data_IF_783380010696
#
_entry.id   IF_783380010696
#
_cell.length_a   1.000
_cell.length_b   1.000
_cell.length_c   1.000
_cell.angle_alpha   90.00
_cell.angle_beta   90.00
_cell.angle_gamma   90.00
#
_symmetry.space_group_name_H-M   'P 1'
#
loop_
_entity.id
_entity.type
_entity.pdbx_description
1 polymer ?
#
# COMPACT_ATOMS: atom_id res chain seq x y z
N UNK A 1 12.70 -16.02 -16.40
CA UNK A 1 13.45 -16.91 -16.15
C UNK A 1 15.29 -16.77 -16.97
N UNK A 2 14.88 -16.52 -18.57
CA UNK A 2 16.45 -16.63 -18.61
C UNK A 2 17.57 -15.90 -18.80
N UNK A 3 17.25 -14.65 -18.08
CA UNK A 3 18.38 -13.76 -18.03
C UNK A 3 18.93 -14.11 -16.47
N UNK A 4 18.34 -15.25 -15.63
CA UNK A 4 18.74 -15.35 -13.87
C UNK A 4 20.04 -16.20 -14.39
N UNK A 5 21.02 -16.95 -15.76
CA UNK A 5 22.04 -17.80 -15.45
C UNK A 5 23.14 -16.53 -16.15
N UNK A 6 22.89 -15.71 -17.20
CA UNK A 6 23.41 -14.77 -17.19
C UNK A 6 24.10 -13.82 -16.67
N UNK A 7 22.99 -13.42 -15.35
CA UNK A 7 23.19 -13.04 -14.23
C UNK A 7 24.15 -13.53 -13.22
N UNK A 8 23.92 -14.52 -13.25
CA UNK A 8 24.77 -15.60 -12.35
C UNK A 8 26.37 -15.41 -12.63
N UNK A 9 26.38 -15.70 -14.01
CA UNK A 9 27.46 -15.63 -14.82
C UNK A 9 28.57 -14.34 -14.54
N UNK A 10 27.82 -13.30 -14.68
CA UNK A 10 28.35 -11.73 -14.48
C UNK A 10 28.82 -11.46 -13.18
N UNK A 11 27.77 -12.29 -11.80
CA UNK A 11 28.11 -11.93 -10.42
C UNK A 11 29.40 -13.15 -10.25
N UNK A 12 29.19 -14.32 -11.00
CA UNK A 12 30.51 -15.12 -10.66
C UNK A 12 31.63 -14.65 -11.06
N UNK A 13 32.09 -14.07 -12.23
CA UNK A 13 33.35 -13.42 -12.98
C UNK A 13 33.53 -12.01 -12.20
N UNK A 14 32.93 -11.03 -11.78
CA UNK A 14 33.11 -10.11 -10.56
C UNK A 14 33.57 -10.42 -9.31
N UNK A 15 32.99 -11.47 -8.93
CA UNK A 15 33.31 -12.21 -7.60
C UNK A 15 34.83 -12.85 -7.40
N UNK A 16 35.22 -13.61 -8.72
CA UNK A 16 36.42 -13.98 -9.20
C UNK A 16 37.93 -13.18 -9.46
N UNK A 17 37.33 -11.78 -9.45
CA UNK A 17 38.40 -10.80 -9.73
C UNK A 17 38.88 -10.29 -8.43
N UNK A 18 40.21 -9.99 -8.36
CA UNK A 18 40.35 -9.04 -7.16
C UNK A 18 40.20 -7.51 -7.25
N UNK A 19 40.30 -7.22 -5.99
CA UNK A 19 39.64 -6.10 -5.38
C UNK A 19 40.33 -4.62 -6.45
N UNK A 20 41.69 -4.66 -6.88
CA UNK A 20 42.05 -3.70 -7.92
C UNK A 20 41.18 -3.87 -9.38
N UNK A 21 41.20 -5.22 -10.05
CA UNK A 21 40.31 -5.41 -11.07
C UNK A 21 39.38 -5.06 -11.04
N UNK A 22 38.44 -5.09 -9.76
CA UNK A 22 36.82 -4.47 -10.17
C UNK A 22 37.37 -3.23 -9.92
N UNK A 23 38.06 -2.32 -9.23
CA UNK A 23 38.27 -0.53 -9.16
C UNK A 23 38.80 -0.74 -10.24
N UNK A 24 39.38 -1.26 -11.08
CA UNK A 24 39.41 -0.50 -12.59
C UNK A 24 38.41 -0.88 -13.00
N UNK A 25 37.70 -1.85 -13.41
CA UNK A 25 36.36 -2.28 -14.28
C UNK A 25 35.20 -1.05 -14.28
N UNK A 26 34.99 -1.17 -12.55
CA UNK A 26 34.17 0.24 -12.35
C UNK A 26 34.86 1.63 -12.56
N UNK A 27 36.16 2.04 -12.57
CA UNK A 27 36.45 3.17 -13.26
C UNK A 27 36.23 3.15 -15.14
N UNK A 28 36.39 1.93 -15.84
CA UNK A 28 35.85 1.59 -17.26
C UNK A 28 34.23 2.43 -17.49
N UNK A 29 33.85 1.34 -16.13
CA UNK A 29 32.14 1.95 -16.62
C UNK A 29 31.70 3.26 -16.25
N UNK A 30 32.31 3.81 -15.84
CA UNK A 30 32.15 5.29 -15.47
C UNK A 30 32.05 5.40 -13.88
N UNK A 31 32.00 6.51 -13.14
CA UNK A 31 31.90 6.42 -11.48
C UNK A 31 30.07 6.61 -11.71
N UNK A 32 29.42 5.43 -11.07
CA UNK A 32 28.32 5.75 -10.77
C UNK A 32 28.14 6.97 -9.57
N UNK A 33 27.73 8.02 -9.78
CA UNK A 33 27.63 9.68 -9.20
C UNK A 33 27.65 8.93 -7.39
N UNK A 34 28.10 9.22 -6.52
CA UNK A 34 27.52 9.04 -5.12
C UNK A 34 26.43 9.97 -5.18
N UNK A 35 25.25 9.44 -4.49
CA UNK A 35 24.54 10.42 -4.39
C UNK A 35 24.88 11.66 -3.75
N UNK A 36 24.80 12.92 -3.38
CA UNK A 36 25.38 13.59 -2.95
C UNK A 36 24.85 13.59 -1.43
N UNK A 37 25.83 14.05 -0.97
CA UNK A 37 25.85 13.30 0.70
C UNK A 37 24.41 14.60 1.13
N UNK A 38 22.98 14.31 1.18
CA UNK A 38 22.50 14.75 1.68
C UNK A 38 22.96 15.29 3.09
N UNK A 39 22.94 17.02 3.06
CA UNK A 39 23.79 17.29 4.53
C UNK A 39 22.43 16.77 6.00
N UNK A 40 22.95 16.08 6.44
CA UNK A 40 22.20 15.27 7.57
C UNK A 40 21.24 16.16 8.50
N UNK A 41 21.34 17.19 8.42
CA UNK A 41 21.17 18.20 9.58
C UNK A 41 19.93 18.86 8.79
N UNK A 42 18.99 19.24 7.83
CA UNK A 42 18.23 20.21 6.93
C UNK A 42 17.03 19.22 6.65
N UNK A 43 16.15 19.57 7.46
CA UNK A 43 15.23 18.87 7.22
C UNK A 43 14.60 18.98 5.57
N UNK A 44 13.78 17.92 4.76
CA UNK A 44 13.51 17.65 3.71
C UNK A 44 12.29 19.51 3.39
N UNK A 45 12.89 20.09 1.78
CA UNK A 45 11.83 21.52 1.76
C UNK A 45 10.79 20.37 1.38
N UNK A 46 9.64 20.82 1.43
CA UNK A 46 8.19 19.97 1.31
C UNK A 46 7.57 21.30 0.14
N UNK A 47 7.46 20.54 -1.13
CA UNK A 47 6.39 21.38 -1.87
C UNK A 47 4.57 21.75 -1.24
N UNK A 48 4.09 22.60 -1.29
CA UNK A 48 2.77 23.24 -0.69
C UNK A 48 3.01 22.94 0.85
N UNK A 49 3.91 23.64 1.25
CA UNK A 49 4.20 23.17 2.58
C UNK A 49 2.72 24.21 3.68
N UNK A 50 2.04 24.42 3.05
CA UNK A 50 0.92 25.27 3.47
C UNK A 50 0.08 24.36 4.08
N UNK A 51 -0.35 24.32 5.77
CA UNK A 51 -1.26 23.14 6.13
C UNK A 51 -1.03 21.55 6.02
N UNK A 52 0.27 21.27 6.24
CA UNK A 52 0.96 20.29 6.15
C UNK A 52 0.40 18.99 6.93
N UNK A 53 -0.40 17.90 6.67
CA UNK A 53 -0.98 17.00 7.13
C UNK A 53 -0.10 15.61 6.72
N UNK A 54 0.68 15.10 7.80
CA UNK A 54 1.22 13.71 7.93
C UNK A 54 0.53 12.71 8.61
N UNK A 55 0.58 11.56 8.15
CA UNK A 55 0.47 10.53 8.72
C UNK A 55 1.23 9.15 9.17
N UNK A 56 1.34 8.20 10.34
CA UNK A 56 1.80 7.03 10.32
C UNK A 56 0.59 6.14 10.72
N UNK A 57 0.95 5.43 9.68
CA UNK A 57 -0.69 4.51 8.96
C UNK A 57 0.20 2.79 9.53
N UNK A 58 -0.23 2.63 10.71
CA UNK A 58 0.85 1.04 10.98
C UNK A 58 -0.17 -0.17 11.08
N UNK A 59 -0.17 -0.92 10.31
CA UNK A 59 -1.08 -2.58 10.69
C UNK A 59 -0.89 -2.90 12.22
N UNK A 60 -2.13 -3.34 13.20
CA UNK A 60 -1.84 -3.63 14.76
C UNK A 60 -1.70 -4.76 14.24
N UNK A 61 -0.98 -5.41 14.01
CA UNK A 61 -0.96 -6.93 13.71
C UNK A 61 0.19 -7.50 14.82
N UNK A 62 0.54 -6.70 15.85
CA UNK A 62 2.26 -6.68 16.76
C UNK A 62 2.06 -5.23 17.54
N UNK A 63 3.47 -5.50 18.17
CA UNK A 63 4.22 -4.24 19.09
C UNK A 63 4.69 -3.44 17.82
N UNK A 64 4.95 -1.96 18.27
CA UNK A 64 6.20 -1.17 17.42
C UNK A 64 7.35 -2.14 17.54
N UNK A 65 7.69 -2.25 15.85
CA UNK A 65 9.35 -2.69 16.12
C UNK A 65 10.11 -1.27 15.94
N UNK A 66 11.73 -1.30 15.93
CA UNK A 66 12.43 -0.48 15.63
C UNK A 66 12.28 0.74 14.33
N UNK A 67 11.64 -0.64 12.95
CA UNK A 67 11.33 -0.24 12.06
C UNK A 67 10.24 0.96 12.02
N UNK A 68 9.21 0.66 12.93
CA UNK A 68 8.29 1.30 12.64
C UNK A 68 8.64 2.95 13.18
N UNK A 69 9.38 2.81 14.46
CA UNK A 69 9.66 4.35 14.86
C UNK A 69 10.73 5.34 13.99
N UNK A 70 10.92 4.78 12.81
CA UNK A 70 11.61 5.59 11.66
C UNK A 70 10.56 6.57 10.82
N UNK A 71 9.60 6.18 10.34
CA UNK A 71 8.42 6.59 9.76
C UNK A 71 7.39 7.40 10.59
N UNK A 72 7.52 6.91 12.24
CA UNK A 72 6.68 7.67 13.08
C UNK A 72 7.46 9.01 13.38
N UNK A 73 8.48 8.81 13.67
CA UNK A 73 9.35 10.06 13.86
C UNK A 73 9.92 10.44 12.95
N UNK A 74 10.03 10.57 11.28
CA UNK A 74 10.15 11.35 10.62
C UNK A 74 8.51 12.24 10.09
N UNK A 75 7.55 11.33 10.20
CA UNK A 75 6.05 12.11 10.07
C UNK A 75 6.40 13.31 11.54
N UNK A 76 6.46 13.25 12.37
CA UNK A 76 6.13 13.50 13.77
C UNK A 76 7.12 14.88 13.59
N UNK A 77 8.65 14.63 13.17
CA UNK A 77 9.49 15.72 12.72
C UNK A 77 9.46 17.00 11.60
N UNK A 78 8.42 16.36 10.53
CA UNK A 78 7.91 17.09 9.86
C UNK A 78 6.40 18.38 10.34
N UNK A 79 5.84 17.24 10.79
CA UNK A 79 4.64 17.97 11.43
C UNK A 79 4.89 18.93 12.38
N UNK A 80 5.93 19.08 13.30
CA UNK A 80 6.75 20.07 14.22
C UNK A 80 7.40 21.21 13.29
N UNK A 81 8.24 20.77 12.14
CA UNK A 81 9.10 21.98 11.85
C UNK A 81 8.07 22.80 10.39
N UNK A 82 7.01 21.91 10.09
CA UNK A 82 5.69 22.72 9.40
C UNK A 82 4.08 23.26 10.15
N UNK A 83 4.54 22.71 11.40
CA UNK A 83 3.29 23.42 12.23
C UNK A 83 2.00 22.48 11.89
N UNK A 84 2.20 21.18 11.39
CA UNK A 84 1.20 20.89 10.89
C UNK A 84 0.26 20.08 11.51
N UNK A 85 -0.63 18.87 11.04
CA UNK A 85 -1.04 17.85 11.94
C UNK A 85 -0.57 16.83 11.43
N UNK A 86 -0.27 15.56 12.88
CA UNK A 86 -0.07 14.27 12.53
C UNK A 86 -1.11 12.80 12.77
N UNK A 87 -1.35 12.25 12.31
CA UNK A 87 -2.48 11.50 12.10
C UNK A 87 -2.14 10.26 12.53
N UNK A 88 -2.61 9.08 13.26
CA UNK A 88 -2.61 7.85 13.35
C UNK A 88 -3.38 7.29 12.99
N UNK A 89 -3.20 6.00 11.54
CA UNK A 89 -4.28 5.55 11.32
C UNK A 89 -4.13 4.22 11.21
N UNK A 90 -4.47 3.22 11.92
CA UNK A 90 -4.44 1.94 11.89
C UNK A 90 -5.11 1.57 10.81
N UNK A 91 -4.30 1.23 9.78
CA UNK A 91 -4.59 0.07 8.85
C UNK A 91 -4.73 -1.60 9.11
N UNK A 92 -5.74 -1.96 9.16
CA UNK A 92 -6.14 -2.56 10.25
C UNK A 92 -7.19 -4.02 8.78
N UNK A 93 -7.13 -3.58 7.57
CA UNK A 93 -8.47 -4.30 6.56
C UNK A 93 -7.66 -5.59 6.38
N UNK A 94 -6.95 -5.99 6.70
CA UNK A 94 -6.32 -7.54 6.85
C UNK A 94 -6.60 -8.61 7.56
N UNK A 95 -7.91 -9.04 8.06
CA UNK A 95 -8.30 -9.92 8.69
C UNK A 95 -8.33 -11.37 8.62
N UNK A 96 -7.56 -11.70 7.94
CA UNK A 96 -7.41 -13.18 7.27
C UNK A 96 -5.64 -13.50 7.37
N UNK A 97 -4.90 -12.83 6.30
CA UNK A 97 -3.22 -12.50 6.28
C UNK A 97 -2.70 -11.80 7.69
N UNK A 98 -2.90 -10.81 7.95
CA UNK A 98 -2.35 -9.77 8.87
C UNK A 98 -2.70 -9.55 9.98
N UNK A 99 -4.00 -10.34 10.48
CA UNK A 99 -4.86 -9.81 11.15
C UNK A 99 -5.13 -9.57 12.25
N UNK A 100 -5.16 -8.38 12.81
CA UNK A 100 -5.20 -6.97 13.77
C UNK A 100 -5.72 -7.72 15.36
N UNK A 101 -4.43 -7.33 16.28
CA UNK A 101 -4.65 -8.14 17.22
C UNK A 101 -4.80 -6.98 18.38
N UNK A 102 -6.47 -7.41 19.24
CA UNK A 102 -6.79 -6.36 20.31
C UNK A 102 -5.67 -4.89 21.17
N UNK A 103 -4.94 -5.88 21.63
CA UNK A 103 -4.20 -4.97 22.76
C UNK A 103 -3.26 -4.30 21.67
N UNK A 104 -2.94 -4.55 20.22
CA UNK A 104 -1.75 -3.31 19.53
C UNK A 104 -2.32 -1.97 19.43
N UNK A 105 -3.85 -2.00 19.17
CA UNK A 105 -4.27 -0.63 19.34
C UNK A 105 -3.68 0.26 20.61
N UNK A 106 -3.78 -0.49 21.57
CA UNK A 106 -3.01 0.38 23.20
C UNK A 106 -1.78 0.64 22.84
N UNK A 107 -1.12 -0.85 22.67
CA UNK A 107 0.23 -0.86 22.15
C UNK A 107 1.04 0.47 21.51
N UNK A 108 0.76 0.44 20.26
CA UNK A 108 0.99 1.29 19.31
C UNK A 108 0.95 2.98 20.08
N UNK A 109 -0.37 2.99 20.68
CA UNK A 109 -0.73 4.19 21.30
C UNK A 109 0.20 4.71 22.32
N UNK A 110 0.07 3.80 23.65
CA UNK A 110 1.32 3.80 24.55
C UNK A 110 3.25 3.92 24.08
N UNK A 111 3.49 3.47 23.18
CA UNK A 111 4.78 3.47 22.73
C UNK A 111 4.59 5.19 21.93
N UNK A 112 3.77 5.30 21.13
CA UNK A 112 4.15 6.59 20.44
C UNK A 112 3.88 7.83 21.58
N UNK A 113 3.23 7.37 22.42
CA UNK A 113 2.77 8.53 23.55
C UNK A 113 4.85 8.40 24.01
N UNK A 114 5.46 7.20 24.50
CA UNK A 114 6.80 7.31 25.08
C UNK A 114 7.58 7.68 24.41
N UNK A 115 7.71 7.81 23.10
CA UNK A 115 7.95 8.64 22.35
C UNK A 115 8.27 10.39 21.80
N UNK A 116 7.23 10.86 22.85
CA UNK A 116 6.74 12.33 22.57
C UNK A 116 6.03 12.56 21.40
N UNK A 117 5.45 11.46 21.12
CA UNK A 117 4.54 11.71 19.56
C UNK A 117 2.92 12.01 20.05
N UNK A 118 2.17 13.28 19.82
CA UNK A 118 0.49 13.35 20.36
C UNK A 118 -0.03 13.49 18.93
N UNK A 119 -0.51 11.83 18.54
CA UNK A 119 -1.80 12.46 17.31
C UNK A 119 -2.78 13.22 17.34
N UNK A 120 -3.31 14.15 16.21
CA UNK A 120 -3.97 15.55 16.19
C UNK A 120 -5.36 14.26 16.36
N UNK A 121 -5.16 13.09 15.65
CA UNK A 121 -6.55 12.10 15.55
C UNK A 121 -6.19 10.98 15.19
N UNK A 122 -6.82 9.64 15.63
CA UNK A 122 -6.89 8.38 15.68
C UNK A 122 -8.23 7.82 14.57
N UNK A 123 -7.09 6.94 13.58
CA UNK A 123 -8.16 6.20 12.22
C UNK A 123 -8.18 4.65 12.65
N UNK A 124 -9.60 4.77 12.53
CA UNK A 124 -9.09 2.86 12.69
C UNK A 124 -10.31 2.64 11.28
N UNK A 125 -9.47 1.97 10.22
CA UNK A 125 -10.07 1.73 8.82
C UNK A 125 -11.18 0.58 9.02
N UNK A 126 -10.75 -0.25 9.54
CA UNK A 126 -12.30 -1.52 9.89
C UNK A 126 -13.70 -0.88 10.28
N UNK A 127 -13.31 0.70 11.03
CA UNK A 127 -14.75 1.26 11.70
C UNK A 127 -15.31 2.16 10.38
N UNK A 128 -14.61 1.94 9.46
CA UNK A 128 -14.93 2.72 8.04
C UNK A 128 -15.31 2.23 6.58
N UNK A 129 -15.65 1.08 7.13
CA UNK A 129 -16.05 -0.60 6.41
C UNK A 129 -17.28 0.34 4.85
N UNK A 130 -18.38 0.88 6.05
CA UNK A 130 -19.47 1.29 5.17
C UNK A 130 -19.25 2.43 4.07
N UNK A 131 -18.29 3.18 4.35
CA UNK A 131 -17.68 4.40 3.34
C UNK A 131 -17.12 4.48 2.74
N UNK A 132 -16.14 3.37 2.58
CA UNK A 132 -15.42 1.92 1.53
C UNK A 132 -16.54 1.40 0.61
N UNK A 133 -17.31 0.99 0.96
CA UNK A 133 -18.81 0.15 0.73
C UNK A 133 -19.23 1.26 -0.44
N UNK A 134 -19.77 2.51 0.04
CA UNK A 134 -20.35 3.59 -0.20
C UNK A 134 -19.16 4.08 -2.20
N UNK A 135 -18.44 4.19 -1.42
CA UNK A 135 -17.32 4.85 -2.93
C UNK A 135 -17.08 3.36 -3.74
N UNK A 136 -16.96 2.19 -3.30
CA UNK A 136 -16.88 1.50 -4.26
C UNK A 136 -18.34 1.23 -5.29
N UNK A 137 -19.14 1.59 -4.37
CA UNK A 137 -20.64 1.76 -5.63
C UNK A 137 -20.78 2.80 -6.37
N UNK A 138 -20.13 3.60 -5.57
CA UNK A 138 -20.09 5.10 -6.41
C UNK A 138 -19.11 4.67 -8.10
N UNK A 139 -17.66 4.07 -7.90
CA UNK A 139 -16.94 3.59 -9.05
C UNK A 139 -17.80 2.85 -9.52
N UNK A 140 -18.73 1.46 -9.58
CA UNK A 140 -19.53 1.05 -9.79
C UNK A 140 -20.21 1.37 -10.74
N UNK A 141 -21.35 2.54 -10.11
CA UNK A 141 -22.23 3.13 -11.16
C UNK A 141 -21.64 3.86 -12.15
N UNK A 142 -20.54 4.55 -12.19
CA UNK A 142 -19.80 5.54 -13.24
C UNK A 142 -18.87 4.80 -14.23
N UNK A 143 -18.69 3.13 -13.86
CA UNK A 143 -18.15 1.97 -14.75
C UNK A 143 -16.62 2.48 -14.39
N UNK A 144 -16.33 3.26 -13.25
CA UNK A 144 -14.64 3.05 -12.71
C UNK A 144 -14.20 1.74 -12.09
N UNK A 145 -15.16 0.94 -11.44
CA UNK A 145 -14.97 -0.44 -11.04
C UNK A 145 -15.79 -1.27 -11.48
N UNK A 146 -15.73 -2.65 -11.14
CA UNK A 146 -15.57 -4.07 -11.59
C UNK A 146 -15.37 -5.53 -10.94
N UNK A 147 -16.21 -6.07 -10.83
CA UNK A 147 -15.87 -7.35 -10.44
C UNK A 147 -15.81 -8.07 -11.14
N UNK A 148 -14.51 -8.82 -10.71
CA UNK A 148 -13.79 -10.10 -11.43
C UNK A 148 -13.49 -11.24 -10.85
N UNK A 149 -14.11 -12.15 -11.70
CA UNK A 149 -13.87 -13.50 -11.29
C UNK A 149 -13.29 -14.17 -12.28
N UNK A 150 -12.49 -13.91 -12.72
CA UNK A 150 -10.89 -14.55 -13.56
C UNK A 150 -9.90 -15.13 -12.67
N UNK A 151 -9.61 -16.53 -12.87
CA UNK A 151 -8.60 -16.64 -11.53
C UNK A 151 -7.25 -16.10 -12.33
N UNK A 152 -6.18 -16.44 -11.00
CA UNK A 152 -5.37 -15.78 -10.70
C UNK A 152 -4.04 -15.40 -12.33
N UNK A 153 -3.88 -16.45 -12.75
CA UNK A 153 -3.19 -16.94 -13.71
C UNK A 153 -3.91 -16.28 -15.26
N UNK A 154 -5.02 -16.64 -15.53
CA UNK A 154 -6.04 -15.91 -16.89
C UNK A 154 -5.62 -14.32 -16.28
N UNK A 155 -5.71 -14.25 -15.26
CA UNK A 155 -5.92 -12.54 -14.94
C UNK A 155 -4.74 -11.85 -14.92
N UNK A 156 -3.58 -12.69 -14.46
CA UNK A 156 -2.34 -11.74 -14.96
C UNK A 156 -1.70 -11.96 -16.51
N UNK A 157 -1.96 -13.15 -16.45
CA UNK A 157 -2.11 -13.11 -18.76
C UNK A 157 -2.62 -11.95 -18.94
N UNK A 158 -3.95 -11.68 -18.76
CA UNK A 158 -4.08 -10.24 -19.20
C UNK A 158 -3.69 -9.28 -19.08
N UNK A 159 -3.39 -8.91 -17.55
CA UNK A 159 -2.46 -7.65 -17.01
C UNK A 159 -1.23 -7.65 -18.15
N UNK A 160 -0.95 -8.67 -18.07
CA UNK A 160 0.68 -8.32 -19.26
C UNK A 160 0.65 -8.03 -20.82
N UNK A 161 -0.07 -8.89 -20.83
CA UNK A 161 -0.39 -8.52 -22.50
C UNK A 161 -1.60 -7.50 -22.83
N UNK A 162 -1.61 -6.61 -21.90
CA UNK A 162 -2.83 -5.12 -22.39
C UNK A 162 -3.54 -5.45 -22.32
N UNK A 163 -4.50 -6.67 -22.21
CA UNK A 163 -5.57 -6.73 -22.65
C UNK A 163 -6.69 -7.15 -21.53
N UNK A 164 -8.17 -5.96 -22.43
CA UNK A 164 -9.04 -5.77 -21.44
C UNK A 164 -9.78 -7.12 -20.72
N UNK A 165 -10.03 -7.00 -19.14
CA UNK A 165 -10.72 -7.98 -18.48
C UNK A 165 -12.15 -8.34 -19.49
N UNK A 166 -12.63 -9.20 -19.91
CA UNK A 166 -14.26 -9.34 -20.24
C UNK A 166 -15.19 -9.53 -19.40
N UNK A 167 -14.43 -9.36 -17.97
CA UNK A 167 -15.49 -9.28 -17.08
C UNK A 167 -16.21 -7.69 -16.72
N UNK A 168 -15.37 -6.92 -17.53
CA UNK A 168 -15.61 -4.78 -17.41
C UNK A 168 -16.65 -5.21 -17.75
N UNK A 169 -17.14 -5.52 -19.25
CA UNK A 169 -18.42 -5.46 -20.06
C UNK A 169 -19.94 -5.99 -19.38
N UNK A 170 -19.62 -6.84 -18.50
CA UNK A 170 -20.94 -7.54 -17.76
C UNK A 170 -21.49 -6.61 -16.79
N UNK A 171 -22.56 -6.73 -16.59
CA UNK A 171 -23.55 -5.78 -15.91
C UNK A 171 -22.97 -6.14 -13.97
N UNK A 172 -22.51 -4.81 -13.09
CA UNK A 172 -21.55 -5.41 -12.26
C UNK A 172 -22.75 -4.58 -10.52
N UNK A 173 -23.72 -4.16 -10.92
CA UNK A 173 -24.73 -4.38 -9.66
C UNK A 173 -24.92 -5.03 -8.59
N UNK A 174 -25.67 -6.18 -9.73
CA UNK A 174 -25.79 -7.89 -9.03
C UNK A 174 -24.50 -8.18 -8.42
N UNK A 175 -23.56 -8.43 -9.32
CA UNK A 175 -22.25 -8.93 -9.22
C UNK A 175 -21.40 -8.73 -7.97
N UNK A 176 -21.86 -6.95 -7.45
CA UNK A 176 -20.92 -6.61 -6.31
C UNK A 176 -21.83 -6.83 -4.90
N UNK A 177 -23.22 -7.00 -5.53
CA UNK A 177 -24.05 -7.59 -4.01
C UNK A 177 -23.78 -8.97 -3.77
N UNK A 178 -23.65 -9.52 -4.91
CA UNK A 178 -22.86 -11.53 -5.04
C UNK A 178 -21.73 -11.84 -3.86
N UNK A 179 -20.65 -10.68 -3.71
CA UNK A 179 -19.69 -10.87 -3.29
C UNK A 179 -20.19 -10.83 -1.67
N UNK A 180 -21.08 -9.89 -1.46
CA UNK A 180 -21.49 -9.81 0.19
C UNK A 180 -22.99 -11.14 0.80
N UNK A 181 -23.59 -11.77 -0.68
CA UNK A 181 -24.74 -12.66 0.38
C UNK A 181 -24.47 -13.91 -0.38
N UNK A 182 -22.99 -14.52 -0.10
CA UNK A 182 -22.33 -15.56 -0.25
C UNK A 182 -22.61 -16.25 -1.70
N UNK A 183 -23.14 -15.57 -2.33
CA UNK A 183 -23.23 -16.32 -3.92
C UNK A 183 -21.55 -16.15 -4.38
N UNK A 184 -20.54 -15.51 -3.93
CA UNK A 184 -19.30 -15.97 -4.45
C UNK A 184 -18.76 -15.92 -3.41
N UNK A 185 -17.94 -17.35 -3.20
CA UNK A 185 -16.78 -17.22 -1.99
C UNK A 185 -15.20 -16.66 -1.54
N UNK A 186 -14.79 -16.89 -1.36
CA UNK A 186 -13.30 -16.63 -1.09
C UNK A 186 -12.42 -16.68 -2.01
N UNK A 187 -11.65 -16.16 -2.82
CA UNK A 187 -11.38 -16.61 -4.15
C UNK A 187 -11.75 -16.55 -5.45
N UNK A 188 -13.02 -16.53 -5.12
CA UNK A 188 -13.87 -16.51 -6.58
C UNK A 188 -14.10 -14.97 -7.13
N UNK A 189 -14.50 -14.02 -5.98
CA UNK A 189 -14.75 -12.98 -6.73
C UNK A 189 -13.56 -11.56 -6.16
N UNK A 190 -13.39 -10.62 -6.92
CA UNK A 190 -12.84 -9.28 -6.46
C UNK A 190 -13.52 -7.97 -7.13
N UNK A 191 -13.44 -7.24 -6.39
CA UNK A 191 -13.74 -6.29 -6.79
C UNK A 191 -12.13 -4.90 -7.65
N UNK A 192 -12.19 -4.58 -8.66
CA UNK A 192 -11.23 -4.30 -9.32
C UNK A 192 -11.26 -2.25 -9.54
N UNK A 193 -10.43 -1.81 -9.57
CA UNK A 193 -10.22 -0.41 -9.84
C UNK A 193 -10.02 -0.40 -11.68
N UNK A 194 -10.54 0.25 -12.29
CA UNK A 194 -10.80 0.00 -13.98
C UNK A 194 -9.85 1.42 -14.60
N UNK A 195 -8.39 1.14 -15.13
CA UNK A 195 -7.24 2.00 -14.86
C UNK A 195 -6.98 1.92 -16.62
N UNK A 196 -5.79 2.77 -16.71
CA UNK A 196 -5.17 2.18 -17.93
C UNK A 196 -4.61 0.62 -18.37
N UNK A 197 -5.02 0.05 -18.88
CA UNK A 197 -4.40 -1.05 -19.24
C UNK A 197 -2.99 -0.82 -19.98
N UNK A 198 -2.83 -0.21 -20.83
CA UNK A 198 -1.35 -0.04 -20.90
C UNK A 198 -0.68 0.98 -20.67
N UNK A 199 -0.92 0.85 -18.79
CA UNK A 199 0.28 1.32 -18.13
C UNK A 199 1.24 0.60 -17.85
N UNK A 200 2.63 1.83 -18.30
CA UNK A 200 3.66 0.62 -18.31
C UNK A 200 4.53 0.30 -17.52
N UNK A 201 3.70 0.13 -16.12
CA UNK A 201 3.62 -0.83 -14.83
C UNK A 201 2.21 -2.09 -14.86
N UNK A 202 2.70 -3.10 -14.65
CA UNK A 202 1.40 -3.92 -14.66
C UNK A 202 0.80 -3.79 -13.39
N UNK A 203 1.63 -3.20 -12.66
CA UNK A 203 0.69 -3.60 -11.10
C UNK A 203 -0.27 -2.53 -11.33
N UNK A 204 -0.22 -1.44 -11.95
CA UNK A 204 -1.22 -0.24 -11.61
C UNK A 204 -2.31 -0.23 -12.66
N UNK A 205 -2.45 -1.22 -13.63
CA UNK A 205 -3.54 -2.25 -14.26
C UNK A 205 -4.09 -2.93 -13.73
N UNK A 206 -5.83 -2.09 -13.72
CA UNK A 206 -6.97 -2.59 -13.26
C UNK A 206 -6.70 -3.63 -11.83
N UNK A 207 -6.40 -2.98 -10.69
CA UNK A 207 -5.69 -3.70 -9.63
C UNK A 207 -6.63 -4.11 -8.66
N UNK A 208 -6.74 -4.48 -7.44
CA UNK A 208 -7.80 -5.22 -7.19
C UNK A 208 -7.98 -3.70 -5.78
N UNK A 209 -9.44 -4.01 -5.53
CA UNK A 209 -9.63 -2.98 -4.69
C UNK A 209 -10.44 -3.60 -3.21
N UNK A 210 -11.10 -4.83 -3.81
CA UNK A 210 -11.70 -5.44 -2.54
C UNK A 210 -11.50 -7.13 -2.61
N UNK A 211 -11.62 -7.69 -1.81
CA UNK A 211 -11.41 -9.15 -1.49
C UNK A 211 -12.42 -9.74 -0.95
N UNK A 212 -13.35 -10.91 -0.99
CA UNK A 212 -14.04 -12.02 0.33
C UNK A 212 -12.64 -12.83 0.77
N UNK A 213 -13.01 -12.58 1.70
CA UNK A 213 -12.43 -13.22 2.91
C UNK A 213 -13.21 -15.04 3.88
N UNK A 214 -12.25 -15.83 3.24
CA UNK A 214 -13.00 -17.16 3.69
C UNK A 214 -12.76 -17.20 5.51
N UNK A 215 -12.34 -16.52 6.26
CA UNK A 215 -11.99 -16.87 7.57
C UNK A 215 -11.60 -14.94 8.07
N UNK A 216 -12.99 -14.70 9.01
CA UNK A 216 -12.39 -13.35 9.48
C UNK A 216 -11.93 -13.52 10.73
N UNK A 217 -10.88 -13.17 11.12
CA UNK A 217 -10.25 -12.83 12.77
C UNK A 217 -9.97 -11.38 13.21
N UNK A 218 -10.86 -10.44 12.63
CA UNK A 218 -10.88 -9.12 12.94
C UNK A 218 -11.58 -9.02 13.95
N UNK A 219 -10.59 -8.07 15.19
CA UNK A 219 -11.13 -8.15 16.71
C UNK A 219 -12.21 -7.04 16.87
N UNK A 220 -12.34 -6.57 15.95
CA UNK A 220 -13.13 -5.51 16.23
C UNK A 220 -14.19 -5.53 15.09
N UNK A 221 -14.61 -6.48 14.32
CA UNK A 221 -15.53 -6.66 13.50
C UNK A 221 -15.19 -7.82 12.46
N UNK A 222 -16.07 -9.04 13.34
CA UNK A 222 -16.18 -10.60 13.56
C UNK A 222 -17.05 -10.85 12.28
N UNK A 223 -18.16 -9.76 11.72
CA UNK A 223 -19.48 -10.12 10.53
C UNK A 223 -18.63 -9.88 9.24
N UNK A 224 -17.77 -8.70 8.76
CA UNK A 224 -17.90 -8.70 7.56
C UNK A 224 -17.62 -9.90 6.84
N UNK A 225 -17.77 -9.76 5.66
CA UNK A 225 -17.16 -10.96 4.64
C UNK A 225 -16.20 -10.09 3.85
N UNK A 226 -16.45 -9.03 2.91
CA UNK A 226 -15.74 -8.19 2.11
C UNK A 226 -14.83 -7.22 2.72
N UNK A 227 -13.69 -7.12 2.37
CA UNK A 227 -12.53 -6.18 2.60
C UNK A 227 -12.04 -5.16 1.34
N UNK A 228 -11.63 -4.22 2.07
CA UNK A 228 -10.95 -3.45 0.74
C UNK A 228 -9.40 -3.62 1.05
N UNK A 229 -8.70 -3.91 0.17
CA UNK A 229 -7.20 -4.08 0.01
C UNK A 229 -6.41 -2.38 0.31
N UNK A 230 -5.46 -2.29 0.98
CA UNK A 230 -4.49 -1.09 1.50
C UNK A 230 -4.96 0.25 0.55
N UNK A 231 -4.52 0.13 -0.98
CA UNK A 231 -4.54 1.22 -2.15
C UNK A 231 -5.94 1.68 -1.75
N UNK A 232 -7.04 0.88 -1.43
CA UNK A 232 -8.45 1.41 -1.71
C UNK A 232 -8.41 2.07 -0.30
N UNK A 233 -8.27 1.69 0.51
CA UNK A 233 -8.80 2.08 1.83
C UNK A 233 -8.03 3.79 1.58
N UNK A 234 -6.89 3.05 1.45
CA UNK A 234 -5.09 4.34 2.03
C UNK A 234 -6.15 5.44 1.39
N UNK A 235 -6.36 5.72 0.17
CA UNK A 235 -6.90 6.37 -0.70
C UNK A 235 -8.04 7.58 -0.38
N UNK A 236 -8.79 6.66 0.09
CA UNK A 236 -9.80 7.45 0.74
C UNK A 236 -9.84 8.14 1.84
N UNK A 237 -9.10 7.25 2.71
CA UNK A 237 -8.81 8.32 4.31
C UNK A 237 -7.60 9.15 3.63
N UNK A 238 -6.59 9.08 2.84
CA UNK A 238 -5.63 10.11 2.61
C UNK A 238 -6.72 11.72 2.66
N UNK A 239 -7.56 11.19 0.79
CA UNK A 239 -8.19 11.89 0.57
C UNK A 239 -9.35 12.83 1.89
N UNK A 240 -10.08 11.81 2.63
CA UNK A 240 -10.94 12.76 3.27
C UNK A 240 -10.47 13.30 4.74
N UNK A 241 -9.10 13.08 5.22
CA UNK A 241 -8.14 13.54 5.83
C UNK A 241 -7.48 14.73 5.95
N UNK A 242 -7.50 15.08 4.14
CA UNK A 242 -6.77 16.14 3.48
C UNK A 242 -5.09 15.97 4.14
N UNK A 243 -4.73 14.71 3.82
CA UNK A 243 -3.30 14.14 3.88
C UNK A 243 -2.77 14.94 2.59
N UNK A 244 -1.23 15.75 3.26
CA UNK A 244 -0.40 16.41 2.30
C UNK A 244 0.71 15.70 1.97
N UNK A 245 1.09 15.13 2.67
CA UNK A 245 2.61 14.52 2.64
C UNK A 245 2.17 13.03 3.43
N UNK A 246 3.27 12.34 2.44
CA UNK A 246 3.51 10.70 3.07
C UNK A 246 5.02 10.26 3.19
N UNK A 247 5.45 10.05 4.44
CA UNK A 247 6.76 8.98 4.76
C UNK A 247 6.74 7.90 5.08
N UNK A 248 6.97 7.31 4.28
CA UNK A 248 6.56 5.29 4.53
C UNK A 248 8.26 4.91 3.78
N UNK A 249 7.80 3.51 3.98
CA UNK A 249 9.41 3.06 3.27
C UNK A 249 9.20 2.41 1.80
N UNK A 250 10.53 2.43 1.13
CA UNK A 250 10.25 2.17 -0.44
C UNK A 250 10.00 1.18 -0.79
N UNK A 251 9.55 0.35 0.02
CA UNK A 251 8.93 -1.21 -0.73
C UNK A 251 7.25 -1.07 -0.83
N UNK A 252 7.17 0.37 -0.21
CA UNK A 252 5.44 0.77 -0.69
C UNK A 252 5.08 2.10 -1.77
N UNK A 253 6.50 2.06 -2.34
CA UNK A 253 6.51 3.14 -3.83
C UNK A 253 5.34 2.85 -4.53
N UNK A 254 5.05 1.53 -5.49
CA UNK A 254 3.92 1.14 -6.16
C UNK A 254 2.39 1.44 -5.79
N UNK A 255 2.45 1.83 -4.37
CA UNK A 255 1.41 2.17 -3.77
C UNK A 255 1.21 3.67 -3.67
N UNK A 256 2.09 4.48 -3.96
CA UNK A 256 2.04 6.03 -4.04
C UNK A 256 1.80 6.52 -5.29
N UNK A 257 2.23 5.28 -6.43
CA UNK A 257 2.19 5.66 -8.19
C UNK A 257 -0.12 5.59 -8.59
#
# INVERSE_FOLDING_TARGET
>A
KELTPEIKKIVDKVNAMDLEEQKKLLREYGAIEKPEKIEKDKMPELKNSKNVVVRFAPNPNGAISFGHCRPALWNWFIKGHYTGKYLLRFDDTDPQVKPPIKEAYSWFKDDLKWLGIKPSKIIIQSKRLKKYYKYAQELINIGGAYVCTCNSEKKRELLHKSIKCPCVDKYQTDRWKWMFDGTYKAGEAVLRIKTDINAPNPALRDWAAFRIVSENKHPLDSKSVVWPLLNFASAIDDHDFKVTHIVRGVDLQVSDD
#
